data_IF_560276510602
#
_entry.id   IF_560276510602
#
_cell.length_a   1.000
_cell.length_b   1.000
_cell.length_c   1.000
_cell.angle_alpha   90.00
_cell.angle_beta   90.00
_cell.angle_gamma   90.00
#
_symmetry.space_group_name_H-M   'P 1'
#
loop_
_entity.id
_entity.type
_entity.pdbx_description
1 polymer ?
#
# COMPACT_ATOMS: atom_id res chain seq x y z
N UNK A 1 -17.06 -8.04 16.10
CA UNK A 1 -18.49 -7.69 15.54
C UNK A 1 -18.48 -7.44 14.16
N UNK A 2 -18.09 -8.49 13.23
CA UNK A 2 -17.75 -7.96 11.44
C UNK A 2 -17.96 -6.78 10.79
N UNK A 3 -16.95 -6.26 10.51
CA UNK A 3 -17.34 -5.16 9.33
C UNK A 3 -18.74 -5.37 8.16
N UNK A 4 -19.67 -3.91 7.97
CA UNK A 4 -20.56 -3.99 7.30
C UNK A 4 -20.45 -3.95 5.80
N UNK A 5 -20.67 -4.59 5.09
CA UNK A 5 -20.29 -4.46 3.55
C UNK A 5 -21.03 -3.84 3.04
N UNK A 6 -20.87 -2.61 2.33
CA UNK A 6 -21.53 -1.45 1.87
C UNK A 6 -21.42 -2.18 0.08
N UNK A 7 -19.93 -2.02 -0.27
CA UNK A 7 -20.14 -2.55 -1.39
C UNK A 7 -20.37 -4.00 -2.18
N UNK A 8 -21.35 -4.09 -1.90
CA UNK A 8 -22.22 -5.59 -1.73
C UNK A 8 -22.01 -5.92 -3.81
N UNK A 9 -21.92 -5.41 -4.71
CA UNK A 9 -21.48 -5.93 -6.33
C UNK A 9 -20.65 -6.35 -6.48
N UNK A 10 -19.12 -5.13 -5.51
CA UNK A 10 -17.91 -5.52 -5.44
C UNK A 10 -17.58 -6.82 -4.84
N UNK A 11 -17.94 -7.22 -3.49
CA UNK A 11 -18.00 -8.24 -2.84
C UNK A 11 -18.06 -9.67 -3.82
N UNK A 12 -19.61 -9.45 -4.40
CA UNK A 12 -20.21 -10.69 -5.49
C UNK A 12 -18.69 -10.84 -6.00
N UNK A 13 -18.25 -9.82 -7.08
CA UNK A 13 -17.51 -9.80 -8.25
C UNK A 13 -16.25 -10.26 -7.69
N UNK A 14 -15.48 -10.11 -6.39
CA UNK A 14 -14.71 -10.25 -5.65
C UNK A 14 -14.73 -11.98 -5.55
N UNK A 15 -15.90 -12.49 -5.04
CA UNK A 15 -15.72 -14.00 -4.77
C UNK A 15 -15.79 -14.78 -6.35
N UNK A 16 -17.06 -13.98 -7.01
CA UNK A 16 -16.80 -14.80 -8.54
C UNK A 16 -15.70 -14.23 -9.13
N UNK A 17 -14.28 -13.75 -8.74
CA UNK A 17 -13.41 -13.59 -9.90
C UNK A 17 -13.27 -13.12 -10.69
N UNK A 18 -14.15 -11.74 -10.67
CA UNK A 18 -14.65 -11.16 -12.15
C UNK A 18 -14.50 -9.89 -12.16
N UNK A 19 -14.20 -8.66 -12.62
CA UNK A 19 -14.18 -7.30 -12.21
C UNK A 19 -15.73 -6.68 -11.89
N UNK A 20 -15.33 -5.94 -10.80
CA UNK A 20 -16.41 -5.25 -10.85
C UNK A 20 -17.26 -4.43 -11.11
N UNK A 21 -18.61 -4.06 -10.94
CA UNK A 21 -18.95 -2.81 -12.12
C UNK A 21 -18.40 -1.53 -11.91
N UNK A 22 -18.13 -0.52 -12.31
CA UNK A 22 -18.31 1.00 -11.85
C UNK A 22 -19.62 1.55 -10.81
N UNK A 23 -19.45 1.71 -9.83
CA UNK A 23 -20.24 2.10 -9.09
C UNK A 23 -20.29 3.85 -8.56
N UNK A 24 -21.22 4.26 -8.47
CA UNK A 24 -21.45 5.56 -7.49
C UNK A 24 -21.66 5.82 -6.51
N UNK A 25 -20.63 5.45 -5.39
CA UNK A 25 -20.57 5.22 -4.04
C UNK A 25 -21.57 6.41 -3.24
N UNK A 26 -21.03 7.92 -3.87
CA UNK A 26 -21.47 9.21 -2.99
C UNK A 26 -22.21 10.10 -4.35
N UNK A 27 -22.89 10.84 -4.00
CA UNK A 27 -22.87 12.20 -5.13
C UNK A 27 -21.70 12.58 -5.48
N UNK A 28 -20.93 13.24 -6.71
CA UNK A 28 -20.09 13.02 -6.87
C UNK A 28 -18.60 12.23 -6.12
N UNK A 29 -18.78 11.03 -5.87
CA UNK A 29 -17.83 9.96 -6.17
C UNK A 29 -18.46 8.51 -6.27
N UNK A 30 -17.13 8.25 -6.97
CA UNK A 30 -17.22 6.90 -8.24
C UNK A 30 -16.22 5.91 -7.76
N UNK A 31 -16.69 4.87 -7.88
CA UNK A 31 -15.39 4.24 -7.92
C UNK A 31 -15.57 3.38 -9.20
N UNK A 32 -13.81 3.41 -10.02
CA UNK A 32 -14.16 2.33 -10.87
C UNK A 32 -12.70 1.68 -11.09
N UNK A 33 -13.39 0.34 -11.05
CA UNK A 33 -12.20 -0.59 -10.97
C UNK A 33 -11.24 -0.67 -12.30
N UNK A 34 -9.82 -0.54 -12.14
CA UNK A 34 -9.01 -0.78 -12.76
C UNK A 34 -8.14 -2.31 -12.71
N UNK A 35 -7.96 -2.86 -14.13
CA UNK A 35 -7.24 -4.51 -13.89
C UNK A 35 -5.82 -4.75 -13.52
N UNK A 36 -5.33 -5.66 -12.08
CA UNK A 36 -4.34 -5.14 -12.49
C UNK A 36 -3.61 -7.08 -12.41
N UNK A 37 -3.55 -7.07 -13.69
CA UNK A 37 -3.35 -8.57 -13.98
C UNK A 37 -2.50 -9.56 -13.86
N UNK A 38 -3.07 -10.61 -13.37
CA UNK A 38 -1.91 -11.70 -12.78
C UNK A 38 -1.72 -11.34 -11.08
N UNK A 39 -2.50 -10.62 -10.86
CA UNK A 39 -1.81 -9.98 -9.01
C UNK A 39 -2.97 -11.06 -8.31
N UNK A 40 -2.91 -11.18 -7.30
CA UNK A 40 -3.52 -12.07 -6.30
C UNK A 40 -4.61 -11.11 -5.64
N UNK A 41 -4.81 -9.76 -6.07
CA UNK A 41 -5.68 -8.60 -5.34
C UNK A 41 -6.13 -8.26 -6.69
N UNK A 42 -6.19 -8.59 -7.98
CA UNK A 42 -7.01 -8.56 -9.61
C UNK A 42 -6.97 -7.39 -9.94
N UNK A 43 -7.51 -6.21 -8.79
CA UNK A 43 -7.82 -5.01 -9.48
C UNK A 43 -7.34 -3.77 -8.19
N UNK A 44 -7.20 -2.50 -8.53
CA UNK A 44 -7.10 -1.44 -7.71
C UNK A 44 -8.11 -0.66 -7.89
N UNK A 45 -8.98 0.11 -7.07
CA UNK A 45 -10.12 0.63 -6.82
C UNK A 45 -9.78 2.05 -7.22
N UNK A 46 -9.99 2.72 -8.27
CA UNK A 46 -9.94 4.29 -8.84
C UNK A 46 -10.75 4.67 -8.65
N UNK A 47 -11.34 5.85 -7.69
CA UNK A 47 -11.85 6.70 -7.53
C UNK A 47 -11.89 8.07 -7.55
N UNK A 48 -12.74 8.60 -8.69
CA UNK A 48 -13.37 9.74 -8.71
C UNK A 48 -13.86 10.73 -8.01
N UNK A 49 -13.50 11.59 -7.76
CA UNK A 49 -14.53 12.85 -6.77
C UNK A 49 -14.60 14.08 -7.18
N UNK A 50 -15.71 14.42 -7.80
CA UNK A 50 -16.05 14.84 -8.53
C UNK A 50 -16.42 16.98 -7.48
N UNK A 51 -17.11 18.11 -8.00
CA UNK A 51 -17.40 19.11 -7.34
C UNK A 51 -18.30 19.63 -8.29
N UNK A 52 -19.55 20.36 -8.29
CA UNK A 52 -20.35 21.02 -8.56
C UNK A 52 -20.06 22.01 -9.86
N UNK A 53 -18.73 22.39 -10.43
CA UNK A 53 -18.23 22.93 -11.14
C UNK A 53 -17.80 21.78 -12.38
N UNK A 54 -17.76 20.58 -11.89
CA UNK A 54 -18.18 19.52 -13.04
C UNK A 54 -15.95 19.17 -13.31
N UNK A 55 -15.18 19.36 -12.25
CA UNK A 55 -14.06 18.95 -12.30
C UNK A 55 -14.18 17.97 -11.24
N UNK A 56 -12.66 17.14 -11.81
CA UNK A 56 -12.49 15.71 -10.80
C UNK A 56 -11.08 15.14 -10.76
N UNK A 57 -10.73 15.36 -9.52
CA UNK A 57 -9.69 14.63 -8.90
C UNK A 57 -9.43 12.84 -8.77
N UNK A 58 -8.67 12.27 -9.77
CA UNK A 58 -8.77 10.95 -9.55
C UNK A 58 -7.51 10.50 -8.52
N UNK A 59 -8.22 9.13 -7.48
CA UNK A 59 -7.24 8.61 -6.96
C UNK A 59 -7.14 7.78 -6.74
N UNK A 60 -5.69 7.09 -7.20
CA UNK A 60 -5.04 6.02 -7.23
C UNK A 60 -5.42 5.39 -8.87
N UNK A 61 -5.05 6.11 -9.76
CA UNK A 61 -5.11 6.15 -11.24
C UNK A 61 -5.34 4.35 -11.96
N UNK A 62 -4.49 3.52 -10.86
CA UNK A 62 -4.23 2.06 -11.06
C UNK A 62 -3.12 1.90 -11.88
N UNK A 63 -2.98 0.34 -12.40
CA UNK A 63 -1.78 0.19 -12.91
C UNK A 63 -1.84 0.56 -14.95
N UNK A 64 -0.68 1.31 -15.47
CA UNK A 64 -0.76 1.45 -16.32
C UNK A 64 -0.58 -0.07 -17.71
N UNK A 65 -1.79 -0.31 -18.17
CA UNK A 65 -2.12 -1.04 -19.33
C UNK A 65 -2.79 -0.38 -20.61
N UNK A 66 -3.09 -0.89 -21.24
CA UNK A 66 -3.69 -0.79 -22.58
C UNK A 66 -5.25 -1.46 -21.97
N UNK A 67 -5.16 -2.32 -21.25
CA UNK A 67 -6.53 -2.94 -20.96
C UNK A 67 -6.84 -1.95 -19.88
N UNK A 68 -6.39 -1.45 -18.73
CA UNK A 68 -6.41 -0.92 -17.41
C UNK A 68 -6.97 0.66 -18.34
N UNK A 69 -6.12 1.23 -18.91
CA UNK A 69 -6.84 2.49 -19.75
C UNK A 69 -8.18 2.69 -19.91
N UNK A 70 -8.28 1.33 -20.91
CA UNK A 70 -9.72 1.42 -21.41
C UNK A 70 -10.76 1.27 -20.47
N UNK A 71 -10.52 0.38 -19.09
CA UNK A 71 -11.94 0.49 -17.96
C UNK A 71 -11.63 1.58 -17.45
N UNK A 72 -10.42 2.71 -17.15
CA UNK A 72 -10.62 3.54 -16.25
C UNK A 72 -11.71 4.61 -17.38
N UNK A 73 -11.12 4.68 -18.86
CA UNK A 73 -12.30 5.83 -19.77
C UNK A 73 -13.43 5.09 -19.78
N UNK A 74 -13.71 3.94 -19.34
CA UNK A 74 -15.22 3.82 -19.78
C UNK A 74 -15.75 3.74 -18.65
N UNK A 75 -15.23 4.20 -17.49
CA UNK A 75 -15.63 4.31 -16.05
C UNK A 75 -16.12 5.73 -15.99
N UNK A 76 -14.86 6.64 -16.32
CA UNK A 76 -15.36 8.12 -16.83
C UNK A 76 -16.16 7.78 -17.33
N UNK A 77 -16.63 7.81 -18.61
CA UNK A 77 -17.65 7.75 -19.94
C UNK A 77 -19.39 7.63 -18.74
N UNK A 78 -19.23 6.36 -17.90
CA UNK A 78 -19.73 5.50 -17.31
C UNK A 78 -20.48 6.34 -16.21
N UNK A 79 -19.92 7.08 -15.43
CA UNK A 79 -19.69 8.32 -14.13
C UNK A 79 -19.99 9.41 -15.01
N UNK A 80 -20.27 10.11 -16.59
CA UNK A 80 -20.50 10.88 -16.92
C UNK A 80 -19.54 12.34 -17.30
N UNK A 81 -18.33 11.69 -16.61
CA UNK A 81 -16.95 12.48 -16.77
C UNK A 81 -15.88 12.49 -17.70
N UNK A 82 -16.43 13.67 -18.60
CA UNK A 82 -15.22 14.06 -19.43
C UNK A 82 -13.23 13.96 -18.98
N UNK A 83 -12.80 13.08 -19.60
CA UNK A 83 -11.15 13.11 -19.80
C UNK A 83 -10.70 14.48 -19.27
N UNK A 84 -11.26 15.13 -19.88
CA UNK A 84 -10.71 16.99 -19.86
C UNK A 84 -11.33 17.57 -18.29
N UNK A 85 -12.10 16.92 -17.97
CA UNK A 85 -12.13 17.23 -16.70
C UNK A 85 -11.62 17.12 -15.54
N UNK A 86 -10.50 15.87 -15.65
CA UNK A 86 -9.85 15.62 -14.85
C UNK A 86 -8.34 16.75 -14.52
N UNK A 87 -9.06 17.19 -13.25
CA UNK A 87 -7.66 18.34 -12.89
C UNK A 87 -6.56 18.28 -11.93
N UNK A 88 -6.98 17.22 -11.26
CA UNK A 88 -5.80 16.31 -10.33
C UNK A 88 -6.09 15.15 -10.59
N UNK A 89 -4.94 14.42 -9.98
CA UNK A 89 -4.87 13.24 -9.98
C UNK A 89 -3.89 13.06 -8.33
N UNK A 90 -4.03 12.04 -7.60
CA UNK A 90 -3.53 11.75 -6.49
C UNK A 90 -3.67 10.37 -6.23
N UNK A 91 -1.82 9.60 -5.98
CA UNK A 91 -1.54 8.58 -5.13
C UNK A 91 -1.51 8.09 -3.89
N UNK A 92 -2.20 7.21 -3.27
CA UNK A 92 -2.13 7.42 -1.51
C UNK A 92 -1.06 6.85 -1.43
N UNK A 93 -0.12 5.71 -2.37
CA UNK A 93 1.68 5.78 -1.46
C UNK A 93 2.17 5.33 -3.34
N UNK A 94 3.34 4.84 -2.87
CA UNK A 94 4.18 4.34 -4.37
C UNK A 94 4.02 3.31 -4.74
N UNK A 95 3.22 2.53 -4.39
CA UNK A 95 2.65 0.73 -5.05
C UNK A 95 2.70 1.26 -6.30
N UNK A 96 3.21 -0.09 -7.40
CA UNK A 96 3.05 0.74 -8.81
C UNK A 96 1.31 0.48 -9.31
N UNK A 97 0.72 -0.25 -8.57
CA UNK A 97 -0.46 -0.37 -9.03
C UNK A 97 -1.78 0.67 -8.68
N UNK A 98 -1.05 1.87 -7.91
CA UNK A 98 -1.83 3.23 -7.40
C UNK A 98 -1.31 3.99 -8.14
N UNK A 99 -0.08 4.24 -8.67
CA UNK A 99 0.70 5.36 -9.26
C UNK A 99 0.82 5.17 -10.94
N UNK A 100 0.87 3.84 -11.40
CA UNK A 100 0.98 3.24 -12.50
C UNK A 100 0.45 4.57 -13.91
N UNK A 101 -0.64 4.85 -14.16
CA UNK A 101 -1.82 5.70 -14.65
C UNK A 101 -1.07 6.88 -14.52
N UNK A 102 -0.29 7.13 -14.02
CA UNK A 102 -0.14 8.96 -12.91
C UNK A 102 0.42 9.53 -14.29
N UNK A 103 1.43 8.92 -14.46
CA UNK A 103 2.06 9.52 -15.86
C UNK A 103 1.10 9.74 -17.21
N UNK A 104 0.50 8.69 -17.87
CA UNK A 104 -0.10 8.78 -19.06
C UNK A 104 -1.69 10.20 -18.57
N UNK A 105 -1.76 10.13 -17.44
CA UNK A 105 -3.14 11.04 -17.27
C UNK A 105 -3.07 12.54 -16.96
N UNK A 106 -1.44 12.78 -16.64
CA UNK A 106 -1.13 13.85 -16.35
C UNK A 106 -0.58 13.99 -17.86
N UNK A 107 0.29 13.32 -19.07
CA UNK A 107 0.45 13.62 -20.42
C UNK A 107 -0.75 14.28 -20.94
N UNK A 108 -2.07 13.54 -20.47
CA UNK A 108 -2.76 13.74 -21.29
C UNK A 108 -4.57 14.88 -21.06
N UNK A 109 -4.06 15.27 -19.86
CA UNK A 109 -4.98 16.48 -18.94
C UNK A 109 -4.38 17.53 -18.67
N UNK A 110 -2.86 17.57 -18.32
CA UNK A 110 -2.04 18.23 -17.77
C UNK A 110 -2.83 18.90 -16.30
N UNK A 111 -3.14 17.79 -15.80
CA UNK A 111 -3.39 17.50 -14.40
C UNK A 111 -2.32 17.79 -13.45
N UNK A 112 -2.75 18.12 -12.03
CA UNK A 112 -1.85 18.05 -11.32
C UNK A 112 -1.67 17.12 -10.60
N UNK A 113 -0.02 16.90 -9.78
CA UNK A 113 -0.35 15.26 -9.45
C UNK A 113 0.01 15.27 -7.79
N UNK A 114 0.01 15.02 -6.89
CA UNK A 114 -0.20 15.13 -5.63
C UNK A 114 -0.10 13.78 -4.78
N UNK A 115 1.26 13.62 -3.95
CA UNK A 115 1.32 12.50 -3.30
C UNK A 115 2.16 13.19 -1.90
N UNK A 116 2.27 12.27 -0.79
CA UNK A 116 3.24 12.42 -0.05
C UNK A 116 4.72 12.60 -0.47
N UNK A 117 5.37 13.61 0.35
CA UNK A 117 7.27 13.72 -0.04
C UNK A 117 7.78 12.51 0.95
N UNK A 118 7.50 12.24 1.47
CA UNK A 118 7.90 10.51 2.06
C UNK A 118 8.45 9.74 0.67
N UNK A 119 7.12 9.57 0.33
CA UNK A 119 7.19 8.66 -1.53
C UNK A 119 7.67 9.33 -2.24
N UNK A 120 7.29 10.46 -2.72
CA UNK A 120 8.36 11.12 -3.80
C UNK A 120 9.55 11.16 -3.79
N UNK A 121 9.73 11.28 -2.44
CA UNK A 121 11.87 10.97 -2.21
C UNK A 121 12.45 9.89 -2.96
N UNK A 122 11.68 8.73 -2.89
CA UNK A 122 12.03 7.43 -3.58
C UNK A 122 11.89 8.00 -5.44
N UNK A 123 10.94 8.47 -5.94
CA UNK A 123 11.05 9.10 -7.39
C UNK A 123 11.98 10.03 -7.56
N UNK A 124 12.09 10.72 -6.87
CA UNK A 124 13.23 11.72 -7.27
C UNK A 124 14.27 11.40 -6.85
N UNK A 125 14.89 10.39 -5.83
CA UNK A 125 16.12 9.53 -5.92
C UNK A 125 17.02 9.28 -6.73
N UNK A 126 16.44 9.11 -8.16
CA UNK A 126 16.80 8.52 -9.38
C UNK A 126 17.50 7.30 -9.18
N UNK A 127 17.07 6.38 -10.24
CA UNK A 127 17.82 4.96 -9.95
C UNK A 127 18.92 5.00 -11.16
N UNK A 128 19.34 5.95 -11.12
CA UNK A 128 20.34 6.59 -11.75
C UNK A 128 21.77 5.29 -12.20
N UNK A 129 21.92 4.41 -11.45
CA UNK A 129 22.08 2.98 -11.37
C UNK A 129 20.98 2.30 -11.07
N UNK A 130 20.59 1.64 -11.66
CA UNK A 130 19.81 0.56 -11.43
C UNK A 130 20.09 -0.76 -10.31
N UNK A 131 21.36 -0.94 -11.14
CA UNK A 131 22.64 -1.74 -10.34
C UNK A 131 22.97 -1.34 -8.97
N UNK A 132 23.30 -0.22 -8.47
CA UNK A 132 23.12 0.05 -7.37
C UNK A 132 22.33 -0.27 -6.47
N UNK A 133 21.19 0.16 -7.01
CA UNK A 133 19.92 -0.13 -6.33
C UNK A 133 19.73 -1.98 -6.05
N UNK A 134 20.11 -2.55 -6.96
CA UNK A 134 19.82 -3.75 -7.14
C UNK A 134 21.14 -4.33 -5.99
N UNK A 135 22.31 -3.82 -5.95
CA UNK A 135 23.22 -4.22 -5.09
C UNK A 135 22.95 -3.98 -3.45
N UNK A 136 22.50 -2.45 -3.28
CA UNK A 136 21.91 -2.20 -2.09
C UNK A 136 20.51 -2.93 -1.63
N UNK A 137 19.25 -3.46 -2.78
CA UNK A 137 18.68 -4.83 -2.15
C UNK A 137 18.91 -5.58 -1.62
N UNK A 138 20.04 -6.34 -2.62
CA UNK A 138 20.56 -7.67 -2.61
C UNK A 138 21.52 -7.14 -1.53
N UNK A 139 22.40 -6.69 -0.57
CA UNK A 139 22.63 -6.98 0.36
C UNK A 139 21.78 -6.64 1.78
N UNK A 140 20.80 -5.79 1.48
CA UNK A 140 19.69 -5.78 2.42
C UNK A 140 18.81 -7.73 2.51
N UNK A 141 18.59 -8.00 1.69
CA UNK A 141 18.72 -9.68 1.60
C UNK A 141 19.66 -10.50 2.54
N UNK A 142 20.45 -10.38 2.22
CA UNK A 142 21.57 -11.03 2.63
C UNK A 142 21.71 -10.63 3.78
N UNK A 143 21.62 -9.38 4.70
CA UNK A 143 21.48 -9.03 6.70
C UNK A 143 20.25 -9.87 6.92
N UNK A 144 19.49 -10.36 6.36
CA UNK A 144 18.28 -11.12 6.70
C UNK A 144 18.46 -12.52 6.92
N UNK A 145 19.78 -13.04 6.12
CA UNK A 145 19.83 -14.60 6.18
C UNK A 145 19.52 -15.09 4.97
N UNK A 146 19.07 -14.74 4.17
CA UNK A 146 19.06 -15.30 2.93
C UNK A 146 19.84 -16.25 2.31
N UNK A 147 19.36 -17.39 1.80
CA UNK A 147 20.48 -18.44 1.46
C UNK A 147 20.73 -18.13 0.14
N UNK A 148 22.11 -18.08 -0.28
CA UNK A 148 22.36 -17.55 -1.84
C UNK A 148 21.80 -17.41 -3.25
N UNK A 149 21.16 -19.37 -2.72
CA UNK A 149 20.72 -19.58 -4.42
C UNK A 149 19.12 -19.45 -4.05
N UNK A 150 19.00 -18.28 -3.74
CA UNK A 150 17.37 -17.32 -3.41
C UNK A 150 17.34 -16.00 -3.67
N UNK A 151 19.18 -15.57 -3.56
CA UNK A 151 19.29 -14.02 -3.49
C UNK A 151 18.73 -13.39 -4.98
N UNK A 152 19.69 -13.98 -5.65
CA UNK A 152 18.80 -13.75 -7.54
C UNK A 152 17.69 -13.57 -7.71
N UNK A 153 16.40 -14.58 -7.20
CA UNK A 153 15.27 -14.61 -7.37
C UNK A 153 14.25 -13.46 -6.56
N UNK A 154 14.51 -12.82 -5.11
CA UNK A 154 14.15 -11.96 -4.89
C UNK A 154 14.98 -10.76 -5.02
N UNK A 155 16.27 -10.23 -5.58
CA UNK A 155 15.97 -9.33 -5.67
C UNK A 155 15.52 -8.24 -6.83
N UNK A 156 14.85 -6.82 -6.08
CA UNK A 156 14.53 -6.30 -6.89
C UNK A 156 14.77 -6.30 -8.06
N UNK A 157 13.70 -6.27 -9.47
CA UNK A 157 13.55 -6.67 -10.74
C UNK A 157 14.21 -4.85 -11.32
N UNK A 158 14.98 -4.85 -12.57
CA UNK A 158 15.07 -3.85 -13.21
C UNK A 158 14.18 -2.80 -13.48
N UNK A 159 12.97 -4.15 -13.71
CA UNK A 159 11.44 -3.71 -14.89
C UNK A 159 10.66 -2.61 -13.73
N UNK A 160 10.97 -3.05 -12.55
CA UNK A 160 10.37 -2.28 -11.69
C UNK A 160 10.85 -0.98 -11.23
N UNK A 161 12.06 -1.35 -11.21
CA UNK A 161 13.20 0.37 -11.13
C UNK A 161 13.12 1.02 -12.15
N UNK A 162 12.88 0.65 -13.30
CA UNK A 162 12.50 1.11 -14.41
C UNK A 162 11.19 1.81 -14.30
N UNK A 163 10.30 1.15 -14.32
CA UNK A 163 9.15 1.60 -14.44
C UNK A 163 8.67 3.15 -13.22
N UNK A 164 9.71 2.73 -11.79
CA UNK A 164 9.42 3.82 -10.80
C UNK A 164 10.36 5.35 -11.00
N UNK A 165 11.12 4.77 -12.30
CA UNK A 165 11.99 6.26 -12.98
C UNK A 165 11.34 7.18 -13.57
N UNK A 166 10.37 5.81 -14.44
CA UNK A 166 10.12 6.91 -15.39
C UNK A 166 8.45 7.66 -15.50
N UNK A 167 7.79 7.35 -13.96
CA UNK A 167 6.74 8.35 -13.47
C UNK A 167 6.38 9.69 -13.67
N UNK A 168 5.70 10.31 -13.74
CA UNK A 168 5.56 11.50 -13.58
C UNK A 168 6.04 11.95 -12.06
N UNK A 169 6.43 12.90 -11.76
CA UNK A 169 7.21 13.66 -10.45
C UNK A 169 5.72 14.29 -10.35
N UNK A 170 5.28 14.30 -8.49
CA UNK A 170 4.32 15.06 -8.02
C UNK A 170 4.86 16.69 -8.17
N UNK A 171 3.97 17.37 -8.68
CA UNK A 171 3.64 18.71 -8.48
C UNK A 171 3.33 19.50 -7.25
N UNK A 172 2.40 18.46 -6.56
CA UNK A 172 1.97 18.72 -5.75
C UNK A 172 2.63 17.90 -4.23
N UNK A 173 2.59 18.47 -2.91
CA UNK A 173 3.61 17.43 -1.96
C UNK A 173 2.46 17.90 -0.90
N UNK A 174 1.93 16.68 -0.49
CA UNK A 174 0.49 16.38 0.46
C UNK A 174 0.80 16.13 1.80
N UNK A 175 1.11 16.55 2.77
CA UNK A 175 1.22 16.47 4.22
C UNK A 175 -0.39 16.30 4.97
N UNK A 176 0.28 15.86 5.71
CA UNK A 176 -0.78 15.25 7.21
C UNK A 176 -1.55 16.57 7.12
N UNK A 177 -2.95 16.39 7.13
CA UNK A 177 -3.57 17.76 7.51
C UNK A 177 -3.87 18.83 5.95
N UNK A 178 -3.57 18.61 5.09
CA UNK A 178 -3.20 19.63 4.13
C UNK A 178 -4.62 18.87 3.21
N UNK A 179 -5.41 19.67 2.75
CA UNK A 179 -6.52 20.05 1.54
C UNK A 179 -6.42 19.42 0.25
N UNK A 180 -7.02 18.18 -0.34
CA UNK A 180 -6.78 18.59 -1.84
C UNK A 180 -7.52 19.60 -2.79
N UNK A 181 -6.66 20.12 -3.96
CA UNK A 181 -6.65 21.27 -4.87
C UNK A 181 -8.06 20.94 -5.80
N UNK A 182 -9.66 20.79 -4.88
CA UNK A 182 -10.69 20.52 -5.67
C UNK A 182 -11.53 21.53 -5.23
N UNK A 183 -11.63 22.71 -5.51
CA UNK A 183 -12.64 23.90 -4.75
C UNK A 183 -14.25 23.38 -5.07
N UNK A 184 -14.58 23.66 -3.48
CA UNK A 184 -15.78 23.47 -3.17
C UNK A 184 -16.07 21.76 -2.13
N UNK A 185 -15.04 21.44 -1.85
CA UNK A 185 -14.79 20.11 -1.56
C UNK A 185 -13.66 20.03 -0.48
N UNK A 186 -14.58 19.58 0.86
CA UNK A 186 -13.11 19.42 1.61
C UNK A 186 -12.34 17.96 1.41
N UNK A 187 -11.49 17.60 0.85
CA UNK A 187 -10.90 16.40 1.03
C UNK A 187 -9.62 16.53 1.99
N UNK A 188 -9.46 15.98 2.96
CA UNK A 188 -8.28 16.04 3.90
C UNK A 188 -7.29 15.48 3.81
N UNK A 189 -6.67 15.36 3.96
CA UNK A 189 -4.77 14.42 3.69
C UNK A 189 -4.67 13.94 5.58
N UNK A 190 -4.55 12.30 5.45
CA UNK A 190 -4.26 12.31 6.96
C UNK A 190 -3.16 11.46 6.31
N UNK A 191 -1.79 11.50 7.21
CA UNK A 191 -0.93 10.99 6.69
C UNK A 191 -0.77 9.34 7.36
N UNK A 192 -0.69 8.22 7.08
CA UNK A 192 -0.71 7.04 7.71
C UNK A 192 0.36 5.93 7.01
N UNK A 193 1.62 6.39 7.66
CA UNK A 193 3.31 5.86 7.01
C UNK A 193 2.83 4.34 8.35
N UNK A 194 3.24 3.46 7.55
CA UNK A 194 3.52 2.24 7.80
C UNK A 194 3.51 1.07 6.54
N UNK A 195 2.45 0.80 5.74
CA UNK A 195 2.48 0.31 4.59
C UNK A 195 3.32 1.05 3.20
N UNK A 196 3.66 2.00 3.12
CA UNK A 196 4.96 2.78 2.82
C UNK A 196 5.33 3.95 3.51
N UNK A 197 6.49 5.25 3.65
CA UNK A 197 6.53 6.21 4.13
C UNK A 197 5.80 7.25 4.04
N UNK A 198 5.19 7.41 2.82
CA UNK A 198 3.85 8.50 3.05
C UNK A 198 3.50 8.04 1.90
N UNK A 199 2.65 6.98 2.80
CA UNK A 199 1.29 6.37 2.42
C UNK A 199 -0.08 7.53 2.92
N UNK A 200 -0.94 7.82 2.56
CA UNK A 200 -2.12 8.67 2.97
C UNK A 200 -3.59 7.81 3.02
N UNK A 201 -3.91 8.36 3.67
CA UNK A 201 -6.01 8.29 3.43
C UNK A 201 -6.49 9.65 3.54
N UNK A 202 -7.58 9.69 2.79
CA UNK A 202 -8.24 10.84 2.39
C UNK A 202 -9.71 10.52 2.93
N UNK A 203 -10.12 11.51 3.66
CA UNK A 203 -11.18 12.64 4.30
C UNK A 203 -12.02 12.72 2.93
N UNK A 204 -12.86 12.43 2.68
CA UNK A 204 -13.76 13.32 2.18
C UNK A 204 -15.70 13.56 3.44
N UNK A 205 -15.14 14.44 4.15
CA UNK A 205 -16.16 14.87 5.16
C UNK A 205 -17.44 15.83 4.32
N UNK A 206 -17.82 15.95 3.45
CA UNK A 206 -18.82 15.96 2.31
C UNK A 206 -19.80 14.98 2.26
N UNK A 207 -19.15 13.83 1.71
CA UNK A 207 -19.49 12.61 1.34
C UNK A 207 -19.70 11.26 2.57
N UNK A 208 -19.15 12.00 3.45
CA UNK A 208 -18.88 10.75 5.05
C UNK A 208 -17.77 9.58 4.35
N UNK A 209 -17.17 9.70 3.43
CA UNK A 209 -16.32 8.42 2.54
C UNK A 209 -14.76 8.94 3.50
N UNK A 210 -14.15 8.21 3.56
CA UNK A 210 -12.55 7.39 3.80
C UNK A 210 -12.37 6.54 2.90
N UNK A 211 -10.91 7.16 2.07
CA UNK A 211 -10.27 6.69 1.17
C UNK A 211 -9.10 6.09 1.67
N UNK A 212 -9.08 4.47 1.82
CA UNK A 212 -7.84 4.07 2.59
C UNK A 212 -6.64 3.47 2.20
N UNK A 213 -6.55 3.62 0.59
CA UNK A 213 -5.68 3.02 0.02
C UNK A 213 -5.58 1.59 0.73
N UNK A 214 -4.56 1.10 1.21
CA UNK A 214 -4.26 0.01 1.60
C UNK A 214 -3.60 -0.10 2.98
N UNK A 215 -4.15 1.06 3.38
CA UNK A 215 -3.86 1.44 4.67
C UNK A 215 -4.78 0.20 5.80
N UNK A 216 -6.25 0.23 5.50
CA UNK A 216 -7.19 -0.66 5.86
C UNK A 216 -7.79 -1.50 4.61
N UNK A 217 -7.81 -2.94 4.74
CA UNK A 217 -8.42 -3.35 3.72
C UNK A 217 -9.34 -4.30 4.33
N UNK A 218 -10.81 -4.33 3.70
CA UNK A 218 -11.82 -5.11 4.54
C UNK A 218 -11.33 -6.55 5.17
N UNK A 219 -10.59 -7.70 4.00
CA UNK A 219 -10.55 -8.95 4.46
C UNK A 219 -8.89 -9.31 4.37
N UNK A 220 -7.50 -8.59 3.68
CA UNK A 220 -6.57 -9.41 3.95
C UNK A 220 -5.90 -8.00 4.70
N UNK A 221 -4.71 -8.27 5.34
CA UNK A 221 -3.82 -7.61 5.77
C UNK A 221 -2.87 -7.36 4.90
N UNK A 222 -2.78 -5.54 4.85
CA UNK A 222 -1.93 -4.45 3.80
C UNK A 222 -0.64 -5.50 4.40
N UNK A 223 0.76 -5.27 3.61
CA UNK A 223 1.52 -5.61 3.74
C UNK A 223 2.44 -4.66 4.56
N UNK A 224 3.14 -5.17 6.02
CA UNK A 224 3.79 -3.53 6.67
C UNK A 224 5.20 -4.47 6.27
N UNK A 225 6.31 -4.06 5.81
CA UNK A 225 6.79 -4.70 5.38
C UNK A 225 8.51 -3.46 5.70
N UNK A 226 9.20 -3.64 6.13
CA UNK A 226 11.23 -3.08 5.83
C UNK A 226 11.51 -3.47 4.48
N UNK A 227 12.15 -2.39 3.80
CA UNK A 227 12.85 -2.42 2.86
C UNK A 227 14.15 -1.41 2.95
N UNK A 228 14.87 -1.80 1.52
CA UNK A 228 16.34 -1.30 1.73
C UNK A 228 16.21 0.22 1.83
N UNK A 229 14.70 1.10 1.64
CA UNK A 229 15.22 2.24 1.80
C UNK A 229 14.65 2.81 3.57
N UNK A 230 14.05 2.09 3.85
CA UNK A 230 13.68 2.31 5.43
C UNK A 230 14.97 2.21 6.32
N UNK A 231 16.03 3.16 5.98
CA UNK A 231 17.30 3.53 6.79
C UNK A 231 16.29 4.14 8.17
N UNK A 232 16.73 3.17 9.61
CA UNK A 232 16.34 3.86 10.41
C UNK A 232 14.91 4.07 10.82
N UNK A 233 13.84 3.88 10.22
CA UNK A 233 12.62 3.63 10.71
C UNK A 233 11.66 2.34 11.26
N UNK A 234 10.86 2.59 11.69
CA UNK A 234 9.95 1.26 11.88
C UNK A 234 8.89 1.34 11.68
N UNK A 235 8.33 0.56 10.85
CA UNK A 235 6.91 0.67 9.95
C UNK A 235 6.19 -0.30 10.73
N UNK A 236 6.32 -1.10 11.10
CA UNK A 236 5.16 -1.71 12.08
C UNK A 236 4.49 -0.49 12.68
N UNK A 237 5.93 -0.27 14.08
CA UNK A 237 5.05 0.88 14.64
C UNK A 237 4.55 1.69 14.33
N UNK A 238 4.89 2.57 12.91
CA UNK A 238 4.29 3.86 12.67
C UNK A 238 2.65 3.20 12.16
N UNK A 239 2.90 2.05 11.25
CA UNK A 239 1.31 1.29 11.50
C UNK A 239 0.61 1.29 12.16
N UNK A 240 0.94 0.62 13.22
CA UNK A 240 0.19 0.82 14.64
C UNK A 240 -0.65 2.53 15.28
N UNK A 241 1.09 3.44 15.13
CA UNK A 241 0.34 4.61 15.40
C UNK A 241 -1.01 5.20 14.03
N UNK A 242 -0.48 4.65 13.00
CA UNK A 242 -1.39 5.05 11.80
C UNK A 242 -2.95 4.23 12.04
N UNK A 243 -3.23 3.41 12.68
CA UNK A 243 -4.47 2.32 13.05
C UNK A 243 -5.61 3.28 14.43
N UNK A 244 -4.39 3.98 14.92
CA UNK A 244 -5.16 4.48 16.31
C UNK A 244 -6.33 5.90 16.21
N UNK A 245 -6.10 6.38 14.83
CA UNK A 245 -6.79 7.64 14.35
C UNK A 245 -8.19 6.82 13.84
N UNK A 246 -8.42 5.70 13.53
CA UNK A 246 -9.48 5.14 12.20
C UNK A 246 -10.67 5.11 13.28
N UNK A 247 -10.87 4.99 14.44
CA UNK A 247 -11.92 5.00 14.83
C UNK A 247 -12.87 6.47 14.68
N UNK A 248 -12.46 7.44 14.74
CA UNK A 248 -12.75 8.52 14.35
C UNK A 248 -13.88 8.63 12.93
N UNK A 249 -13.54 8.07 12.00
CA UNK A 249 -14.48 8.21 10.87
C UNK A 249 -15.11 6.32 11.02
N UNK A 250 -15.48 5.95 12.20
CA UNK A 250 -16.41 4.52 12.02
C UNK A 250 -17.72 4.55 11.97
N UNK A 251 -18.12 5.64 11.39
CA UNK A 251 -19.42 6.19 10.50
C UNK A 251 -19.19 6.62 9.05
N UNK A 252 -17.79 6.26 8.63
CA UNK A 252 -17.39 6.87 7.14
C UNK A 252 -18.05 5.40 6.31
N UNK A 253 -18.37 5.55 4.83
CA UNK A 253 -17.70 4.43 4.33
C UNK A 253 -16.37 4.42 3.42
N UNK A 254 -15.97 3.10 3.70
CA UNK A 254 -14.58 2.92 4.24
C UNK A 254 -14.73 2.57 2.35
N UNK A 255 -13.69 3.15 1.45
CA UNK A 255 -13.01 3.32 0.29
C UNK A 255 -11.70 2.76 0.10
N UNK A 256 -11.21 1.71 0.44
CA UNK A 256 -9.95 1.21 -0.32
C UNK A 256 -9.41 0.58 -1.47
N UNK A 257 -8.24 0.64 -1.63
CA UNK A 257 -7.94 0.50 -3.16
C UNK A 257 -8.39 -1.38 -3.44
N UNK A 258 -8.33 -2.36 -2.64
CA UNK A 258 -8.69 -3.40 -2.93
C UNK A 258 -9.71 -3.88 -2.21
N UNK A 259 -10.41 -5.09 -2.83
CA UNK A 259 -11.39 -5.85 -2.89
C UNK A 259 -13.01 -4.67 -2.88
N UNK A 260 -13.71 -4.74 -1.56
CA UNK A 260 -15.09 -4.09 -1.51
C UNK A 260 -15.29 -3.06 -0.68
N UNK A 261 -15.87 -2.12 -0.43
CA UNK A 261 -16.69 -1.30 0.65
C UNK A 261 -17.08 -1.56 1.73
N UNK A 262 -17.06 -0.64 2.64
CA UNK A 262 -17.40 -1.53 4.33
C UNK A 262 -17.59 -0.20 5.23
N UNK A 263 -17.98 -0.28 6.17
CA UNK A 263 -18.15 0.49 7.25
C UNK A 263 -18.06 -0.17 8.72
N UNK A 264 -17.40 0.53 9.66
CA UNK A 264 -17.02 -0.25 10.75
C UNK A 264 -15.38 -0.54 10.92
N UNK A 265 -15.07 0.77 10.66
CA UNK A 265 -13.63 0.82 10.54
C UNK A 265 -12.68 0.88 12.00
N UNK A 266 -13.73 1.09 12.96
CA UNK A 266 -12.66 0.80 13.94
C UNK A 266 -12.22 -0.54 14.84
N UNK A 267 -13.65 -1.47 14.28
CA UNK A 267 -13.25 -2.70 14.29
C UNK A 267 -12.64 -3.40 13.56
N UNK A 268 -12.43 -2.81 12.10
CA UNK A 268 -11.43 -3.52 11.25
C UNK A 268 -9.93 -3.08 11.81
N UNK A 269 -9.66 -1.94 11.88
CA UNK A 269 -8.59 -1.44 13.17
C UNK A 269 -7.57 -2.60 14.04
N UNK A 270 -8.87 -2.75 15.03
CA UNK A 270 -8.77 -3.47 16.22
C UNK A 270 -8.06 -4.85 15.72
N UNK A 271 -8.87 -5.77 14.65
CA UNK A 271 -8.08 -7.04 13.84
C UNK A 271 -7.36 -6.98 13.32
N UNK A 272 -6.73 -5.95 12.53
CA UNK A 272 -5.12 -6.00 12.18
C UNK A 272 -4.25 -5.33 13.06
N UNK A 273 -4.60 -4.54 14.04
CA UNK A 273 -3.48 -4.73 15.58
C UNK A 273 -3.32 -5.87 15.97
N UNK A 274 -4.42 -6.30 16.09
CA UNK A 274 -4.30 -8.24 17.10
C UNK A 274 -3.68 -9.11 16.12
N UNK A 275 -4.01 -8.82 14.59
CA UNK A 275 -3.25 -9.68 13.80
C UNK A 275 -1.34 -9.36 13.76
N UNK A 276 -1.29 -8.79 13.84
CA UNK A 276 0.45 -8.37 14.09
C UNK A 276 0.83 -8.48 15.76
N UNK A 277 -0.13 -8.32 16.55
CA UNK A 277 0.30 -9.05 18.45
C UNK A 277 0.75 -10.65 17.88
N UNK A 278 -0.51 -11.17 17.22
CA UNK A 278 -0.30 -12.39 17.18
C UNK A 278 0.91 -12.94 16.47
N UNK A 279 1.62 -12.17 15.40
CA UNK A 279 2.30 -12.55 14.17
C UNK A 279 3.74 -12.42 15.27
N UNK A 280 4.17 -11.33 16.22
CA UNK A 280 4.46 -10.61 16.98
C UNK A 280 4.97 -11.44 18.46
N UNK A 281 4.20 -12.53 18.66
CA UNK A 281 3.98 -13.40 19.65
C UNK A 281 4.68 -14.59 18.98
N UNK A 282 4.39 -15.21 17.83
CA UNK A 282 4.83 -16.33 16.91
C UNK A 282 6.50 -16.19 16.94
N UNK A 283 6.74 -14.88 16.17
CA UNK A 283 8.44 -14.17 16.26
C UNK A 283 9.09 -14.32 17.98
N UNK A 284 8.87 -14.17 18.99
CA UNK A 284 9.17 -14.26 20.30
C UNK A 284 9.30 -15.51 20.71
N UNK A 285 8.05 -16.60 19.89
CA UNK A 285 7.91 -17.96 20.71
C UNK A 285 9.08 -18.98 19.78
N UNK A 286 9.71 -18.41 18.47
CA UNK A 286 10.80 -18.65 17.60
C UNK A 286 12.60 -18.07 18.51
N UNK A 287 12.12 -17.46 18.83
CA UNK A 287 13.36 -16.90 19.45
C UNK A 287 13.35 -16.70 20.91
N UNK A 288 12.68 -17.42 21.75
CA UNK A 288 12.80 -18.22 23.09
C UNK A 288 13.73 -19.87 23.06
N UNK A 289 13.82 -20.26 21.84
CA UNK A 289 14.07 -21.36 21.23
C UNK A 289 15.42 -21.50 20.88
N UNK A 290 16.15 -20.21 20.22
CA UNK A 290 17.41 -20.22 19.49
C UNK A 290 17.39 -18.75 18.91
N UNK A 291 18.40 -17.93 18.97
CA UNK A 291 19.12 -16.87 17.93
C UNK A 291 18.96 -17.30 16.42
N UNK A 292 18.04 -16.69 15.52
CA UNK A 292 17.89 -16.70 14.71
C UNK A 292 17.69 -15.51 13.05
N UNK A 293 17.97 -15.75 12.01
CA UNK A 293 18.00 -14.47 11.14
C UNK A 293 16.82 -14.29 10.89
N UNK A 294 16.14 -13.01 10.00
CA UNK A 294 14.80 -13.35 9.63
C UNK A 294 14.09 -14.35 8.64
N UNK A 295 15.37 -14.61 7.78
CA UNK A 295 14.97 -16.07 7.02
C UNK A 295 14.10 -17.47 7.96
N UNK A 296 15.14 -17.63 8.57
CA UNK A 296 15.38 -18.49 9.68
C UNK A 296 13.86 -18.71 10.57
N UNK A 297 13.75 -17.03 10.80
CA UNK A 297 11.94 -16.57 11.74
C UNK A 297 10.96 -16.91 10.72
N UNK A 298 11.03 -16.30 9.31
CA UNK A 298 9.88 -16.18 8.43
C UNK A 298 9.72 -17.71 8.27
N UNK A 299 10.52 -18.96 8.05
CA UNK A 299 10.87 -20.31 7.80
C UNK A 299 9.72 -21.18 8.88
N UNK A 300 9.80 -20.49 10.20
CA UNK A 300 9.15 -21.28 11.16
C UNK A 300 8.22 -20.50 11.99
N UNK A 301 7.67 -19.48 11.60
CA UNK A 301 6.41 -18.84 11.79
C UNK A 301 4.86 -19.58 10.56
N UNK A 302 3.79 -19.09 10.95
CA UNK A 302 2.59 -19.47 10.47
C UNK A 302 2.01 -18.72 9.20
N UNK A 303 1.90 -19.20 7.93
CA UNK A 303 1.56 -18.55 6.66
C UNK A 303 0.33 -19.46 6.05
N UNK A 304 -0.76 -18.78 5.33
CA UNK A 304 -2.31 -19.30 5.18
C UNK A 304 -2.23 -20.05 4.44
N UNK A 305 -0.93 -19.83 3.50
CA UNK A 305 -0.33 -21.26 2.12
C UNK A 305 0.27 -21.88 2.89
N UNK A 306 1.30 -22.22 3.81
CA UNK A 306 2.40 -22.64 4.13
C UNK A 306 3.89 -22.13 3.57
N UNK A 307 4.74 -22.06 4.25
CA UNK A 307 6.58 -21.58 3.88
C UNK A 307 6.28 -22.26 2.38
N UNK A 308 6.49 -23.59 2.31
CA UNK A 308 7.28 -24.22 0.82
C UNK A 308 6.01 -23.63 -0.36
N UNK A 309 4.95 -22.92 0.02
CA UNK A 309 4.40 -22.04 -1.32
C UNK A 309 4.99 -20.50 -1.21
N UNK A 310 5.50 -20.12 -0.27
CA UNK A 310 6.02 -18.76 -0.99
C UNK A 310 7.50 -18.82 -1.82
N UNK A 311 7.07 -18.10 -2.85
CA UNK A 311 8.57 -17.91 -3.65
C UNK A 311 7.76 -16.42 -4.30
N UNK A 312 9.42 -15.91 -5.27
CA UNK A 312 9.48 -14.79 -5.82
C UNK A 312 9.00 -13.57 -4.81
N UNK A 313 7.78 -13.09 -5.41
CA UNK A 313 7.96 -11.83 -4.45
C UNK A 313 6.73 -11.69 -3.10
N UNK A 314 5.83 -13.48 -3.26
CA UNK A 314 5.33 -13.43 -1.84
C UNK A 314 6.54 -13.98 -1.21
N UNK A 315 7.18 -14.63 -1.19
CA UNK A 315 8.49 -15.06 -0.10
C UNK A 315 9.25 -13.66 0.16
N UNK A 316 9.24 -12.65 -0.86
CA UNK A 316 10.24 -11.41 -0.56
C UNK A 316 9.33 -10.67 0.43
N UNK A 317 8.14 -10.68 0.12
CA UNK A 317 6.78 -9.84 1.12
C UNK A 317 6.73 -10.16 2.36
N UNK A 318 7.18 -11.48 2.71
CA UNK A 318 7.25 -12.40 3.73
C UNK A 318 8.30 -12.17 5.14
N UNK A 319 9.25 -12.11 3.63
CA UNK A 319 10.30 -11.47 4.64
C UNK A 319 10.67 -10.02 5.17
N UNK A 320 10.27 -8.87 4.01
CA UNK A 320 9.92 -8.00 4.61
C UNK A 320 9.38 -7.79 6.06
N UNK A 321 8.00 -8.23 5.62
CA UNK A 321 7.41 -8.31 7.22
C UNK A 321 7.64 -8.80 8.12
N UNK A 322 8.61 -10.03 7.91
CA UNK A 322 8.99 -10.69 9.30
C UNK A 322 10.33 -9.80 9.54
N UNK A 323 10.91 -8.92 8.67
CA UNK A 323 11.95 -8.02 9.34
C UNK A 323 11.16 -7.00 10.46
N UNK A 324 9.99 -5.98 9.46
CA UNK A 324 9.48 -5.04 10.22
C UNK A 324 8.62 -5.27 11.49
N UNK A 325 8.30 -6.54 12.05
CA UNK A 325 8.03 -7.06 12.87
C UNK A 325 9.27 -7.44 14.49
N UNK A 326 10.51 -7.94 13.63
CA UNK A 326 11.85 -8.02 14.76
C UNK A 326 12.53 -6.83 14.62
N UNK A 327 12.22 -5.84 14.02
CA UNK A 327 12.57 -4.47 13.99
C UNK A 327 11.52 -3.77 14.89
N UNK A 328 10.58 -3.87 15.55
CA UNK A 328 9.30 -3.46 15.98
C UNK A 328 9.81 -4.06 17.17
N UNK A 329 9.72 -5.51 17.66
CA UNK A 329 10.22 -5.88 18.87
C UNK A 329 11.85 -5.31 19.17
N UNK A 330 12.96 -5.11 18.45
CA UNK A 330 13.53 -4.01 18.74
C UNK A 330 13.31 -3.09 19.30
N UNK A 331 12.73 -2.80 18.30
CA UNK A 331 13.08 -0.83 19.01
C UNK A 331 11.43 -0.68 20.43
N UNK A 332 10.65 -2.03 20.73
CA UNK A 332 10.28 -2.08 22.29
C UNK A 332 11.36 -2.98 23.16
N UNK A 333 12.36 -2.98 22.92
CA UNK A 333 13.09 -3.42 24.29
C UNK A 333 13.09 -4.91 23.92
N UNK A 334 12.47 -5.59 23.39
CA UNK A 334 11.87 -7.67 23.28
C UNK A 334 13.40 -8.21 23.11
N UNK A 335 13.76 -7.51 22.02
CA UNK A 335 14.68 -8.35 20.96
C UNK A 335 15.64 -7.61 20.65
N UNK A 336 17.22 -8.28 20.81
CA UNK A 336 18.33 -7.43 20.21
C UNK A 336 18.51 -8.06 18.68
N UNK A 337 18.54 -7.24 17.92
CA UNK A 337 18.80 -7.69 16.43
C UNK A 337 20.22 -6.95 15.73
N UNK A 338 21.37 -7.44 15.96
CA UNK A 338 22.64 -7.34 15.56
C UNK A 338 23.11 -8.01 14.54
N UNK A 339 24.36 -7.23 14.25
CA UNK A 339 25.51 -8.27 13.08
C UNK A 339 26.35 -8.76 14.25
N UNK A 340 26.57 -10.18 14.29
CA UNK A 340 27.25 -10.73 15.57
C UNK A 340 28.70 -10.54 15.04
N UNK A 341 28.64 -10.49 13.36
CA UNK A 341 30.47 -10.96 12.83
C UNK A 341 30.76 -10.47 11.28
N UNK A 342 29.79 -9.55 10.72
CA UNK A 342 28.92 -9.69 9.67
C UNK A 342 27.71 -9.80 9.78
N UNK A 343 27.43 -9.57 8.15
CA UNK A 343 25.97 -10.48 7.50
C UNK A 343 25.86 -11.72 8.06
N UNK A 344 24.93 -12.68 7.95
CA UNK A 344 23.48 -11.78 8.58
C UNK A 344 23.46 -11.35 9.80
N UNK A 345 23.02 -10.33 10.25
CA UNK A 345 21.96 -9.67 11.26
C UNK A 345 21.28 -11.06 11.73
N UNK A 346 21.23 -10.95 12.76
CA UNK A 346 21.04 -12.27 14.16
C UNK A 346 19.65 -11.60 15.15
N UNK A 347 18.67 -12.30 15.08
CA UNK A 347 17.75 -11.44 16.31
C UNK A 347 18.13 -12.41 17.77
N UNK A 348 17.70 -12.20 18.77
CA UNK A 348 17.75 -12.77 19.92
C UNK A 348 17.19 -12.17 20.63
N UNK A 349 16.70 -12.70 21.99
CA UNK A 349 15.69 -12.23 23.41
C UNK A 349 16.54 -11.79 24.30
N UNK A 350 15.87 -10.79 24.60
CA UNK A 350 16.26 -9.71 25.61
C UNK A 350 15.90 -10.36 26.96
#
# INVERSE_FOLDING_TARGET
>A
MSIHVTGTAQKRAWADKVMPPVERVREHVWSVPVDFHGSPVRYTSCYLVTNDAGHCVVIDPGWDSRHGWGQFTDGLATAGIALSSVVGVVSTHLHPDHLGMVKRLVDETGAWFGMHPADAEVLDGGFDAVDEARATDRAWLDSFGVPDSWLDALTAQSAIVELLSNLARPTVLLNDGDELQLPGRRLRVIATPGHTAGHICLVDDDSEVIFTGDHVLPRITPNVGLSSLDTGRNPLREYFSSLEPMPLWDGFEVCPAHEYRFTGLAERAEQLALHHEERAGEILAVLAGRDATVWQIAENISWSRGWSSLDGLNLRSALAETGAHVEYLAGTGKVDWTAANGSPRVARLL
#
